data_IF_426385007261
#
_entry.id   IF_426385007261
#
_cell.length_a   1.000
_cell.length_b   1.000
_cell.length_c   1.000
_cell.angle_alpha   90.00
_cell.angle_beta   90.00
_cell.angle_gamma   90.00
#
_symmetry.space_group_name_H-M   'P 1'
#
loop_
_entity.id
_entity.type
_entity.pdbx_description
1 polymer ?
#
# COMPACT_ATOMS: atom_id res chain seq x y z
N UNK A 1 8.47 -20.10 -0.66
CA UNK A 1 7.63 -21.10 -0.47
C UNK A 1 7.12 -21.75 0.53
N UNK A 2 5.93 -22.25 0.83
CA UNK A 2 5.38 -22.77 1.89
C UNK A 2 6.79 -23.97 2.30
N UNK A 3 7.07 -24.98 1.84
CA UNK A 3 7.64 -26.03 1.81
C UNK A 3 9.30 -25.26 2.36
N UNK A 4 9.39 -23.99 2.70
CA UNK A 4 10.59 -23.82 3.36
C UNK A 4 10.66 -23.45 4.55
N UNK A 5 9.56 -23.59 5.49
CA UNK A 5 9.10 -23.43 6.75
C UNK A 5 9.20 -25.46 7.27
N UNK A 6 8.40 -26.14 6.52
CA UNK A 6 8.32 -27.44 6.84
C UNK A 6 9.45 -28.53 6.58
N UNK A 7 10.57 -27.55 5.89
CA UNK A 7 12.01 -28.83 5.53
C UNK A 7 12.88 -27.74 6.32
N UNK A 8 12.82 -26.62 7.43
CA UNK A 8 13.69 -26.06 8.32
C UNK A 8 14.41 -25.25 7.66
N UNK A 9 14.41 -25.07 6.61
CA UNK A 9 15.33 -23.93 5.32
C UNK A 9 15.05 -22.53 5.90
N UNK A 10 14.29 -22.31 6.73
CA UNK A 10 14.45 -20.87 7.29
C UNK A 10 15.61 -20.56 7.77
N UNK A 11 16.21 -21.79 8.45
CA UNK A 11 17.97 -20.89 8.91
C UNK A 11 18.73 -20.49 7.86
N UNK A 12 18.30 -20.53 6.70
CA UNK A 12 18.61 -19.75 5.42
C UNK A 12 18.54 -18.53 5.33
N UNK A 13 17.22 -17.82 6.12
CA UNK A 13 16.93 -16.47 6.07
C UNK A 13 17.99 -15.68 6.53
N UNK A 14 17.50 -14.39 5.72
CA UNK A 14 18.28 -13.09 6.43
C UNK A 14 18.12 -13.29 8.08
N UNK A 15 18.88 -12.75 9.13
CA UNK A 15 18.68 -13.13 9.99
C UNK A 15 17.26 -14.05 11.01
N UNK A 16 17.91 -15.32 11.08
CA UNK A 16 17.32 -16.46 11.17
C UNK A 16 16.88 -16.63 12.44
N UNK A 17 17.16 -15.77 13.22
CA UNK A 17 16.80 -16.00 14.94
C UNK A 17 15.93 -14.85 15.22
N UNK A 18 15.46 -13.83 14.41
CA UNK A 18 14.51 -12.45 14.53
C UNK A 18 12.94 -12.86 14.51
N UNK A 19 12.63 -12.12 15.54
CA UNK A 19 11.30 -12.51 16.27
C UNK A 19 10.17 -12.12 15.56
N UNK A 20 10.33 -11.78 14.48
CA UNK A 20 9.40 -11.02 13.53
C UNK A 20 8.85 -12.19 12.52
N UNK A 21 9.90 -13.61 12.48
CA UNK A 21 9.57 -14.32 11.75
C UNK A 21 8.55 -15.21 12.44
N UNK A 22 8.51 -15.06 13.87
CA UNK A 22 7.21 -15.38 14.58
C UNK A 22 5.71 -15.24 14.80
N UNK A 23 5.67 -14.03 13.53
CA UNK A 23 4.56 -13.43 13.59
C UNK A 23 3.20 -13.61 12.44
N UNK A 24 4.10 -14.82 11.75
CA UNK A 24 3.29 -15.72 11.08
C UNK A 24 2.42 -16.60 11.07
N UNK A 25 1.48 -17.20 10.51
CA UNK A 25 0.16 -18.07 10.75
C UNK A 25 0.95 -19.61 11.00
N UNK A 26 2.38 -19.48 10.42
CA UNK A 26 2.59 -21.41 11.05
C UNK A 26 3.13 -21.18 12.11
N UNK A 27 3.79 -20.10 13.15
CA UNK A 27 4.21 -20.11 13.92
C UNK A 27 2.80 -19.93 14.89
N UNK A 28 1.87 -18.96 14.96
CA UNK A 28 0.64 -19.00 15.36
C UNK A 28 0.21 -20.18 15.82
N UNK A 29 0.01 -20.86 14.38
CA UNK A 29 -0.43 -22.36 14.81
C UNK A 29 0.34 -22.98 15.63
N UNK A 30 1.78 -23.14 15.85
CA UNK A 30 2.45 -23.89 16.94
C UNK A 30 2.03 -23.69 18.74
N UNK A 31 1.79 -21.82 18.32
CA UNK A 31 1.18 -21.62 19.66
C UNK A 31 -0.05 -21.74 19.71
N UNK A 32 -1.06 -21.57 19.57
CA UNK A 32 -2.48 -22.18 19.53
C UNK A 32 -2.26 -23.99 20.00
N UNK A 33 -1.12 -24.66 19.24
CA UNK A 33 -1.20 -25.93 19.70
C UNK A 33 -1.13 -26.13 21.31
N UNK A 34 -0.20 -25.05 21.72
CA UNK A 34 0.29 -25.24 23.23
C UNK A 34 -0.84 -24.69 24.06
N UNK A 35 -1.85 -23.25 23.80
CA UNK A 35 -2.97 -22.93 24.25
C UNK A 35 -4.58 -23.64 24.50
N UNK A 36 -4.58 -24.21 22.84
CA UNK A 36 -6.06 -25.43 23.15
C UNK A 36 -5.24 -27.00 22.87
N UNK A 37 -4.60 -27.59 23.29
CA UNK A 37 -4.09 -28.95 23.13
C UNK A 37 -4.96 -29.82 23.20
N UNK A 38 -6.05 -29.47 23.89
CA UNK A 38 -7.05 -30.33 23.91
C UNK A 38 -8.30 -30.13 23.36
N UNK A 39 -8.01 -29.24 22.61
CA UNK A 39 -9.24 -28.64 21.54
C UNK A 39 -8.81 -28.43 20.64
N UNK A 40 -8.55 -29.62 19.34
CA UNK A 40 -8.08 -29.25 18.32
C UNK A 40 -8.66 -28.69 16.97
N UNK A 41 -10.21 -28.92 17.12
CA UNK A 41 -11.08 -27.94 16.31
C UNK A 41 -10.99 -26.48 16.69
N UNK A 42 -10.98 -26.07 17.80
CA UNK A 42 -10.47 -24.62 17.92
C UNK A 42 -9.21 -24.25 17.11
N UNK A 43 -8.14 -24.90 17.06
CA UNK A 43 -6.95 -25.14 16.09
C UNK A 43 -7.40 -24.20 14.74
N UNK A 44 -8.27 -25.51 13.93
CA UNK A 44 -8.77 -25.51 12.51
C UNK A 44 -9.82 -24.93 12.45
N UNK A 45 -10.53 -23.87 13.24
CA UNK A 45 -11.07 -23.16 13.09
C UNK A 45 -10.79 -21.76 12.71
N UNK A 46 -9.99 -21.30 13.96
CA UNK A 46 -8.78 -20.66 13.99
C UNK A 46 -7.75 -20.26 12.80
N UNK A 47 -7.24 -21.56 12.16
CA UNK A 47 -6.41 -21.47 10.70
C UNK A 47 -7.09 -21.38 9.63
N UNK A 48 -8.75 -21.63 9.61
CA UNK A 48 -9.54 -21.35 8.44
C UNK A 48 -10.20 -20.11 8.56
N UNK A 49 -9.96 -19.42 9.22
CA UNK A 49 -10.52 -18.04 9.51
C UNK A 49 -9.00 -16.97 8.76
N UNK A 50 -8.16 -17.67 9.37
CA UNK A 50 -7.00 -17.06 9.35
C UNK A 50 -6.15 -17.27 7.39
N UNK A 51 -7.04 -18.20 6.68
CA UNK A 51 -6.99 -18.34 5.25
C UNK A 51 -7.25 -17.36 4.73
N UNK A 52 -8.71 -17.87 5.07
CA UNK A 52 -9.64 -16.94 4.08
C UNK A 52 -9.54 -15.16 4.43
N UNK A 53 -8.77 -14.77 5.75
CA UNK A 53 -8.44 -13.48 5.40
C UNK A 53 -6.86 -13.33 4.45
N UNK A 54 -6.21 -14.38 4.40
CA UNK A 54 -4.80 -14.21 3.37
C UNK A 54 -5.73 -14.66 2.41
N UNK A 55 -6.54 -15.19 1.90
CA UNK A 55 -6.98 -15.31 0.38
C UNK A 55 -7.88 -14.28 0.04
N UNK A 56 -8.63 -13.38 0.37
CA UNK A 56 -9.23 -11.89 0.67
C UNK A 56 -8.32 -11.15 0.19
N UNK A 57 -6.74 -11.14 0.96
CA UNK A 57 -5.86 -10.24 0.50
C UNK A 57 -5.48 -10.36 -0.85
N UNK A 58 -5.37 -12.12 -1.47
CA UNK A 58 -4.53 -12.22 -2.28
C UNK A 58 -5.30 -11.80 -3.92
N UNK A 59 -7.12 -12.01 -3.57
CA UNK A 59 -8.18 -11.56 -4.35
C UNK A 59 -7.85 -9.94 -4.93
N UNK A 60 -7.35 -9.15 -3.89
CA UNK A 60 -7.35 -8.00 -3.31
C UNK A 60 -5.99 -7.68 -4.19
N UNK A 61 -5.13 -8.62 -3.93
CA UNK A 61 -3.80 -8.24 -4.62
C UNK A 61 -3.87 -8.53 -6.08
N UNK A 62 -4.48 -9.74 -6.74
CA UNK A 62 -4.38 -9.63 -8.34
C UNK A 62 -5.36 -8.98 -8.97
N UNK A 63 -6.32 -7.93 -8.53
CA UNK A 63 -6.61 -7.17 -8.58
C UNK A 63 -6.52 -5.68 -8.96
N UNK A 64 -5.53 -5.44 -7.37
CA UNK A 64 -4.41 -4.10 -8.05
C UNK A 64 -2.85 -4.51 -8.91
N UNK A 65 -3.17 -5.85 -9.02
CA UNK A 65 -1.81 -5.75 -10.29
C UNK A 65 -2.50 -5.75 -11.55
N UNK A 66 -3.69 -6.26 -12.39
CA UNK A 66 -4.70 -6.02 -12.66
C UNK A 66 -4.56 -4.44 -13.50
N UNK A 67 -5.18 -3.87 -12.14
CA UNK A 67 -5.51 -2.26 -12.49
C UNK A 67 -3.89 -1.51 -12.75
N UNK A 68 -2.84 -2.25 -12.11
CA UNK A 68 -1.70 -1.76 -12.42
C UNK A 68 -1.13 -2.08 -14.05
N UNK A 69 -1.05 -2.96 -14.30
CA UNK A 69 -1.25 -3.69 -15.69
C UNK A 69 -2.35 -2.39 -17.22
N UNK A 70 -3.73 -2.68 -16.22
CA UNK A 70 -4.36 -2.04 -17.51
C UNK A 70 -4.56 -0.35 -17.48
N UNK A 71 -4.61 0.20 -16.06
CA UNK A 71 -5.15 1.44 -16.27
C UNK A 71 -4.00 3.02 -15.72
N UNK A 72 -2.32 1.63 -15.52
CA UNK A 72 -0.91 2.60 -15.05
C UNK A 72 -0.63 3.80 -16.22
N UNK A 73 -0.51 4.70 -15.67
CA UNK A 73 0.27 5.03 -16.25
C UNK A 73 1.25 5.88 -16.00
N UNK A 74 2.76 5.15 -16.83
CA UNK A 74 4.06 4.99 -16.30
C UNK A 74 4.42 6.85 -16.40
N UNK A 75 5.65 7.49 -15.38
CA UNK A 75 5.90 8.80 -15.90
C UNK A 75 7.50 8.52 -14.64
N UNK A 76 7.85 9.91 -15.57
CA UNK A 76 9.55 9.53 -14.60
C UNK A 76 9.87 11.14 -13.53
N UNK A 77 10.49 10.82 -12.25
CA UNK A 77 10.78 12.08 -11.62
C UNK A 77 12.10 11.96 -10.95
N UNK A 78 12.48 12.80 -10.46
CA UNK A 78 14.00 13.15 -10.75
C UNK A 78 14.34 12.10 -9.54
N UNK A 79 13.08 11.56 -9.01
CA UNK A 79 13.50 10.59 -8.06
C UNK A 79 13.92 9.03 -8.57
N UNK A 80 13.17 8.72 -9.92
CA UNK A 80 12.61 7.32 -10.23
C UNK A 80 11.51 7.52 -10.96
N UNK A 81 11.27 5.97 -11.36
CA UNK A 81 9.72 5.99 -12.06
C UNK A 81 8.21 6.69 -10.57
N UNK A 82 7.79 7.08 -11.86
CA UNK A 82 6.47 7.38 -11.02
C UNK A 82 5.72 6.53 -11.86
N UNK A 83 3.98 6.17 -11.24
CA UNK A 83 3.25 5.74 -11.56
C UNK A 83 1.57 6.13 -10.99
N UNK A 84 0.87 6.74 -11.99
CA UNK A 84 -0.25 7.14 -12.10
C UNK A 84 -1.51 6.24 -12.17
N UNK A 85 -2.78 5.83 -11.37
CA UNK A 85 -4.19 5.18 -11.88
C UNK A 85 -4.94 5.73 -10.92
N UNK A 86 -6.41 5.41 -11.90
CA UNK A 86 -7.14 5.79 -11.52
C UNK A 86 -8.01 4.15 -10.62
N UNK A 87 -8.30 4.24 -9.78
CA UNK A 87 -8.87 2.92 -8.91
C UNK A 87 -9.63 3.09 -7.71
N UNK A 88 -10.72 2.36 -7.10
CA UNK A 88 -11.27 2.12 -6.01
C UNK A 88 -10.22 1.07 -5.02
N UNK A 89 -9.09 0.44 -5.35
CA UNK A 89 -8.45 -0.46 -4.95
C UNK A 89 -7.20 0.07 -4.01
N UNK A 90 -7.36 0.27 -2.90
CA UNK A 90 -5.94 1.15 -2.28
C UNK A 90 -4.53 0.52 -2.36
N UNK A 91 -4.68 -1.10 -2.16
CA UNK A 91 -3.40 -2.09 -2.26
C UNK A 91 -2.81 -1.68 -3.61
N UNK A 92 -2.99 -1.22 -4.70
CA UNK A 92 -2.72 -0.85 -5.97
C UNK A 92 -1.42 0.22 -5.60
N UNK A 93 -1.26 0.91 -4.66
CA UNK A 93 -0.61 1.60 -4.21
C UNK A 93 0.87 0.65 -3.85
N UNK A 94 0.46 0.31 -2.46
CA UNK A 94 1.56 -0.83 -1.91
C UNK A 94 2.05 -1.38 -3.18
N UNK A 95 1.29 -2.36 -3.40
CA UNK A 95 1.92 -3.18 -4.34
C UNK A 95 2.60 -2.09 -6.01
N UNK A 96 2.66 -1.04 -6.04
CA UNK A 96 3.47 -0.53 -7.13
C UNK A 96 4.61 -0.17 -6.32
N UNK A 97 4.65 0.43 -5.49
CA UNK A 97 6.29 0.40 -4.93
C UNK A 97 6.95 -0.71 -4.48
N UNK A 98 6.34 -1.53 -4.23
CA UNK A 98 7.02 -3.18 -3.85
C UNK A 98 7.52 -3.64 -5.48
N UNK A 99 6.80 -3.00 -6.55
CA UNK A 99 7.47 -3.00 -8.16
C UNK A 99 8.31 -2.42 -8.14
N UNK A 100 8.69 -1.40 -7.64
CA UNK A 100 9.87 -0.21 -7.67
C UNK A 100 9.57 0.79 -8.34
N UNK A 101 8.45 1.24 -8.12
CA UNK A 101 7.55 3.00 -8.50
C UNK A 101 8.03 3.52 -7.47
N UNK A 102 8.69 4.88 -7.50
CA UNK A 102 9.33 5.48 -5.94
C UNK A 102 8.11 6.73 -6.08
N UNK A 103 7.51 6.70 -6.93
CA UNK A 103 5.68 7.64 -6.41
C UNK A 103 4.83 6.90 -7.35
N UNK A 104 3.98 6.94 -6.18
CA UNK A 104 2.46 6.48 -6.78
C UNK A 104 1.34 7.32 -6.83
N UNK A 105 0.81 7.69 -7.20
CA UNK A 105 -0.31 8.56 -7.65
C UNK A 105 -1.91 7.78 -7.67
N UNK A 106 -2.26 7.81 -6.80
CA UNK A 106 -3.71 6.87 -6.93
C UNK A 106 -4.98 7.48 -6.88
N UNK A 107 -5.78 7.86 -7.84
CA UNK A 107 -7.27 8.83 -7.58
C UNK A 107 -8.02 7.69 -7.77
N UNK A 108 -9.23 8.03 -6.69
CA UNK A 108 -10.46 7.32 -6.71
C UNK A 108 -11.74 8.03 -7.50
N UNK A 109 -12.33 7.17 -8.11
CA UNK A 109 -13.09 7.82 -9.66
C UNK A 109 -14.31 7.60 -9.30
N UNK A 110 -14.81 7.32 -8.22
CA UNK A 110 -15.78 7.18 -7.28
C UNK A 110 -16.29 8.18 -6.45
N UNK A 111 -14.88 8.82 -4.97
CA UNK A 111 -15.29 9.88 -4.60
C UNK A 111 -14.52 10.70 -4.96
N UNK A 112 -13.09 10.76 -6.07
CA UNK A 112 -12.34 11.63 -6.08
C UNK A 112 -11.11 11.75 -5.29
N UNK A 113 -10.97 10.90 -4.21
CA UNK A 113 -9.73 10.84 -3.32
C UNK A 113 -8.55 10.92 -4.06
N UNK A 114 -7.65 11.71 -4.03
CA UNK A 114 -6.03 11.69 -4.30
C UNK A 114 -5.46 11.62 -3.26
N UNK A 115 -4.53 10.28 -3.76
CA UNK A 115 -3.12 10.07 -2.58
C UNK A 115 -2.01 10.02 -3.66
N UNK A 116 -1.14 10.64 -3.21
CA UNK A 116 0.32 10.61 -3.68
C UNK A 116 1.17 10.34 -2.60
N UNK A 117 2.07 8.89 -3.08
CA UNK A 117 2.95 8.46 -1.93
C UNK A 117 3.80 7.89 -2.32
N UNK A 118 5.43 8.44 -1.70
CA UNK A 118 6.60 7.98 -2.05
C UNK A 118 7.34 6.96 -1.44
N UNK A 119 8.30 6.03 -1.84
CA UNK A 119 8.88 5.47 -0.64
C UNK A 119 9.48 6.34 0.46
N UNK A 120 9.69 5.52 1.26
CA UNK A 120 10.34 6.43 2.47
C UNK A 120 11.74 6.53 2.87
N UNK A 121 11.94 7.24 1.94
CA UNK A 121 13.65 7.62 1.53
C UNK A 121 13.66 9.21 2.25
N UNK A 122 14.49 9.44 2.57
CA UNK A 122 14.76 10.70 2.94
C UNK A 122 15.24 11.84 2.02
N UNK A 123 15.86 11.35 0.84
CA UNK A 123 15.84 11.94 0.09
C UNK A 123 15.05 12.49 -0.85
N UNK A 124 13.51 12.06 0.10
CA UNK A 124 12.57 12.19 -1.28
C UNK A 124 11.37 12.79 0.05
N UNK A 125 11.17 14.63 -0.72
CA UNK A 125 10.43 15.25 -0.04
C UNK A 125 9.29 15.86 -0.76
N UNK A 126 7.80 15.48 -0.26
CA UNK A 126 7.04 16.10 -1.16
C UNK A 126 6.34 17.24 -0.66
N UNK A 127 6.83 18.06 0.25
CA UNK A 127 6.43 19.43 0.59
C UNK A 127 6.05 20.68 -0.66
N UNK A 128 7.57 20.53 -1.76
CA UNK A 128 7.02 21.68 -2.33
C UNK A 128 5.93 21.19 -3.38
N UNK A 129 5.51 19.36 -3.43
CA UNK A 129 4.85 19.33 -4.50
C UNK A 129 3.23 19.64 -3.53
N UNK A 130 3.28 19.43 -2.52
CA UNK A 130 1.91 19.56 -1.46
C UNK A 130 1.95 21.32 -1.45
N UNK A 131 2.60 22.21 -1.23
CA UNK A 131 2.42 23.69 -1.59
C UNK A 131 2.49 24.18 -3.25
N UNK A 132 2.65 23.37 -4.11
CA UNK A 132 1.89 23.84 -5.51
C UNK A 132 0.47 23.55 -5.80
N UNK A 133 0.33 22.10 -4.97
CA UNK A 133 -0.93 21.71 -5.30
C UNK A 133 -1.86 22.34 -4.91
N UNK A 134 -1.61 22.88 -3.51
CA UNK A 134 -2.34 24.13 -2.16
C UNK A 134 -2.54 24.87 -3.00
N UNK A 135 -1.55 25.78 -3.77
CA UNK A 135 -1.82 27.16 -4.06
C UNK A 135 -2.36 27.06 -5.39
N UNK A 136 -2.55 26.03 -6.09
CA UNK A 136 -3.54 25.68 -7.38
C UNK A 136 -4.84 25.60 -7.51
N UNK A 137 -4.79 24.75 -6.36
CA UNK A 137 -6.11 24.20 -5.75
C UNK A 137 -6.61 24.82 -4.31
N UNK A 138 -6.72 26.19 -3.65
CA UNK A 138 -6.64 26.59 -2.53
C UNK A 138 -8.30 26.16 -1.71
N UNK A 139 -9.78 25.87 -2.77
CA UNK A 139 -10.58 25.08 -2.16
C UNK A 139 -10.34 23.82 -2.24
N UNK A 140 -9.58 22.98 -2.78
CA UNK A 140 -9.35 21.23 -2.39
C UNK A 140 -8.93 21.47 -0.74
N UNK A 141 -9.14 20.40 -0.31
CA UNK A 141 -8.18 19.71 0.91
C UNK A 141 -7.23 18.76 1.05
N UNK A 142 -6.02 19.75 0.41
CA UNK A 142 -5.02 19.21 0.40
C UNK A 142 -4.24 18.90 1.88
N UNK A 143 -3.94 17.59 1.90
CA UNK A 143 -3.17 17.30 3.46
C UNK A 143 -1.51 16.98 3.12
N UNK A 144 -0.84 17.09 3.92
CA UNK A 144 0.87 16.56 3.93
C UNK A 144 1.15 15.80 5.16
N UNK A 145 1.19 14.44 5.29
CA UNK A 145 1.38 14.03 5.93
C UNK A 145 3.05 13.94 6.76
N UNK A 146 2.89 14.19 8.05
CA UNK A 146 3.94 14.55 8.79
C UNK A 146 5.08 13.97 8.42
N UNK A 147 5.23 12.86 8.18
CA UNK A 147 6.47 11.94 7.25
C UNK A 147 6.92 12.59 5.63
N UNK A 148 6.36 13.79 5.06
CA UNK A 148 6.52 14.32 3.92
C UNK A 148 6.63 13.31 2.64
N UNK A 149 6.46 12.31 2.73
CA UNK A 149 6.47 11.09 2.16
C UNK A 149 4.76 10.42 1.76
N UNK A 150 3.79 11.38 1.97
CA UNK A 150 2.46 11.54 1.26
C UNK A 150 1.69 12.86 1.71
N UNK A 151 1.17 12.89 0.51
CA UNK A 151 0.38 13.87 0.05
C UNK A 151 -1.28 13.43 0.02
N UNK A 152 -2.43 13.49 0.34
CA UNK A 152 -3.33 13.48 0.52
C UNK A 152 -4.42 14.67 0.25
N UNK A 153 -5.58 14.21 -0.34
CA UNK A 153 -6.81 15.22 -0.96
C UNK A 153 -7.82 13.99 -0.97
N UNK A 154 -8.00 14.13 0.60
CA UNK A 154 -9.23 13.08 1.16
C UNK A 154 -9.23 12.21 1.61
N UNK A 155 -10.17 11.83 2.71
CA UNK A 155 -10.11 10.74 3.69
C UNK A 155 -11.73 10.15 3.90
N UNK A 156 -11.70 8.77 4.29
CA UNK A 156 -13.31 8.33 5.17
C UNK A 156 -13.73 9.50 6.44
N UNK A 157 -12.08 9.55 6.83
CA UNK A 157 -12.58 10.39 8.56
C UNK A 157 -12.92 11.80 8.10
N UNK A 158 -12.87 12.61 7.40
CA UNK A 158 -13.66 14.33 7.16
C UNK A 158 -14.48 14.28 5.94
N UNK A 159 -15.69 14.20 6.36
CA UNK A 159 -16.65 14.54 5.88
C UNK A 159 -16.76 15.90 5.15
N UNK A 160 -16.70 16.98 5.42
CA UNK A 160 -16.34 18.14 4.79
C UNK A 160 -15.32 18.41 3.85
N UNK A 161 -14.79 17.21 3.52
CA UNK A 161 -13.15 17.19 2.64
C UNK A 161 -13.52 17.89 1.25
N UNK A 162 -12.96 18.53 0.20
CA UNK A 162 -13.28 19.09 -1.03
C UNK A 162 -12.27 18.10 -1.97
N UNK A 163 -12.46 17.32 -2.70
CA UNK A 163 -11.78 16.25 -3.35
C UNK A 163 -11.25 17.90 -4.65
N UNK A 164 -10.19 17.75 -5.33
CA UNK A 164 -9.08 17.96 -6.25
C UNK A 164 -9.75 17.66 -7.26
N UNK A 165 -10.53 18.39 -8.17
CA UNK A 165 -11.05 18.31 -9.38
C UNK A 165 -9.83 17.68 -10.78
N UNK A 166 -8.91 18.32 -10.39
CA UNK A 166 -8.07 18.17 -11.50
C UNK A 166 -7.66 16.61 -11.65
N UNK A 167 -7.62 16.27 -13.16
CA UNK A 167 -8.06 14.69 -14.01
C UNK A 167 -6.20 14.21 -13.10
N UNK A 168 -6.16 12.87 -13.44
CA UNK A 168 -4.95 12.36 -13.03
C UNK A 168 -3.69 13.32 -13.64
N UNK A 169 -3.96 13.01 -14.92
CA UNK A 169 -2.37 13.63 -15.99
C UNK A 169 -1.91 15.02 -15.59
N UNK A 170 -2.84 15.68 -15.09
CA UNK A 170 -2.35 16.87 -14.44
C UNK A 170 -1.58 17.00 -13.39
N UNK A 171 -1.82 15.85 -12.57
CA UNK A 171 -1.27 15.78 -11.27
C UNK A 171 -0.13 15.07 -11.32
N UNK A 172 -0.03 14.10 -12.49
CA UNK A 172 1.70 13.43 -12.87
C UNK A 172 2.21 14.99 -13.26
N UNK A 173 1.55 15.63 -13.89
CA UNK A 173 2.76 16.57 -14.84
C UNK A 173 3.31 17.18 -13.57
N UNK A 174 2.08 17.71 -12.64
CA UNK A 174 2.69 18.91 -11.48
C UNK A 174 3.82 17.84 -10.64
N UNK A 175 3.98 16.41 -10.65
CA UNK A 175 5.15 16.02 -9.78
C UNK A 175 6.23 15.54 -10.62
N UNK A 176 6.10 15.28 -12.38
CA UNK A 176 7.32 15.80 -13.20
C UNK A 176 8.18 17.11 -13.17
N UNK A 177 7.53 18.14 -12.19
CA UNK A 177 8.04 19.60 -12.79
C UNK A 177 8.59 19.72 -11.43
N UNK A 178 8.98 18.95 -10.79
CA UNK A 178 9.46 19.19 -9.19
C UNK A 178 10.58 18.38 -9.09
#
# INVERSE_FOLDING_TARGET
>A
MVNEIDHFREVFFPNPTADFWNMGLVSQIDGWRLLYADNPIQIVELGMKALDGIYKLFQNKVWAEKDIKEKGQEFTTKWGKGLGLETINDEAVHLAQKMGYVIVVRKDPKKGYLRIKSLPKEEIDLTNLYDTLKKDEPEATWFLHASRHMVLNGSSKNPDMRPSKRPLLEIIEAIEKI
#
